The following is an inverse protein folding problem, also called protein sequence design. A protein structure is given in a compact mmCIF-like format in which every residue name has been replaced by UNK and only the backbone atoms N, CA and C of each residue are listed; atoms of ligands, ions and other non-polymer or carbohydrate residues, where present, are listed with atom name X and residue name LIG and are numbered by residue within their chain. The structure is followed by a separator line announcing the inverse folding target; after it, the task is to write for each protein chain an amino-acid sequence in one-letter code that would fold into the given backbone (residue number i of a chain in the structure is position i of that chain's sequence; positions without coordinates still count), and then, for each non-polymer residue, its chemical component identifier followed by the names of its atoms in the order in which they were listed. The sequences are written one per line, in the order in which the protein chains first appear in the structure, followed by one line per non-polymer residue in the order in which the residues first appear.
data_IF_655391601500
#
_entry.id   IF_655391601500
#
_cell.length_a   1.000
_cell.length_b   1.000
_cell.length_c   1.000
_cell.angle_alpha   90.00
_cell.angle_beta   90.00
_cell.angle_gamma   90.00
#
_symmetry.space_group_name_H-M   'P 1'
#
loop_
_entity.id
_entity.type
_entity.pdbx_description
1 polymer ?
#
# COMPACT_ATOMS: atom_id res chain seq x y z
N UNK A 1 -16.54 36.00 -33.68
CA UNK A 1 -16.35 34.59 -34.13
C UNK A 1 -15.11 34.11 -33.74
N UNK A 2 -13.70 35.22 -33.73
CA UNK A 2 -12.37 34.87 -33.49
C UNK A 2 -11.83 34.45 -31.75
N UNK A 3 -12.75 35.16 -30.77
CA UNK A 3 -12.54 34.98 -29.19
C UNK A 3 -12.47 33.76 -29.00
N UNK A 4 -13.91 32.92 -29.51
CA UNK A 4 -14.42 31.58 -29.13
C UNK A 4 -13.60 30.55 -29.64
N UNK A 5 -12.78 30.85 -30.80
CA UNK A 5 -11.69 30.07 -31.29
C UNK A 5 -10.19 29.76 -30.76
N UNK A 6 -10.22 30.96 -30.00
CA UNK A 6 -9.12 31.43 -29.49
C UNK A 6 -8.90 30.74 -27.78
N UNK A 7 -10.16 30.58 -27.17
CA UNK A 7 -10.70 30.39 -25.96
C UNK A 7 -10.75 28.94 -26.02
N UNK A 8 -11.59 28.28 -27.29
CA UNK A 8 -11.12 26.70 -27.12
C UNK A 8 -9.89 26.54 -27.50
N UNK A 9 -8.94 26.98 -28.40
CA UNK A 9 -7.49 26.28 -28.18
C UNK A 9 -6.85 26.96 -27.20
N UNK A 10 -7.14 27.59 -26.12
CA UNK A 10 -6.66 27.85 -24.56
C UNK A 10 -7.24 26.41 -23.91
N UNK A 11 -8.06 26.33 -23.88
CA UNK A 11 -9.08 24.89 -23.19
C UNK A 11 -8.19 23.63 -23.17
N UNK A 12 -8.35 23.65 -24.92
CA UNK A 12 -7.40 22.42 -25.14
C UNK A 12 -6.22 21.90 -24.74
N UNK A 13 -5.66 23.53 -24.86
CA UNK A 13 -3.93 23.15 -24.26
C UNK A 13 -3.96 23.12 -23.01
N UNK A 14 -4.87 23.72 -22.19
CA UNK A 14 -5.22 23.38 -21.07
C UNK A 14 -5.18 22.24 -20.54
N UNK A 15 -6.22 21.92 -20.99
CA UNK A 15 -6.10 19.98 -20.88
C UNK A 15 -5.74 19.13 -20.90
N UNK A 16 -4.96 19.07 -22.09
CA UNK A 16 -3.78 18.59 -22.85
C UNK A 16 -2.58 18.91 -21.82
N UNK A 17 -2.23 19.79 -21.04
CA UNK A 17 -0.77 20.21 -20.27
C UNK A 17 -1.27 19.67 -18.98
N UNK A 18 -2.95 19.61 -18.17
CA UNK A 18 -3.40 18.92 -17.21
C UNK A 18 -3.10 17.30 -17.53
N UNK A 19 -3.56 16.76 -18.25
CA UNK A 19 -3.58 15.09 -18.70
C UNK A 19 -1.79 14.66 -18.77
N UNK A 20 -1.00 15.72 -19.32
CA UNK A 20 0.51 15.35 -18.98
C UNK A 20 1.05 15.70 -17.47
N UNK A 21 0.71 16.28 -16.92
CA UNK A 21 1.28 16.49 -15.04
C UNK A 21 0.60 15.30 -14.63
N UNK A 22 -1.16 14.72 -14.53
CA UNK A 22 -0.80 13.09 -14.68
C UNK A 22 -0.34 11.96 -15.01
N UNK A 23 -0.50 11.98 -16.25
CA UNK A 23 0.79 11.09 -16.29
C UNK A 23 2.21 10.64 -16.08
N UNK A 24 2.66 11.72 -15.63
CA UNK A 24 4.06 11.70 -15.45
C UNK A 24 4.16 11.03 -13.12
N UNK A 25 3.06 12.00 -12.99
CA UNK A 25 2.81 11.54 -11.09
C UNK A 25 2.85 10.00 -11.17
N UNK A 26 2.05 9.38 -11.86
CA UNK A 26 1.86 7.96 -12.08
C UNK A 26 3.07 7.37 -12.80
N UNK A 27 4.19 7.36 -13.41
CA UNK A 27 5.22 6.75 -13.60
C UNK A 27 6.44 6.82 -12.20
N UNK A 28 6.27 7.90 -11.83
CA UNK A 28 7.30 7.74 -10.68
C UNK A 28 6.67 7.22 -9.70
N UNK A 29 5.20 6.62 -9.51
CA UNK A 29 5.45 6.40 -7.81
C UNK A 29 5.60 4.45 -8.53
N UNK A 30 5.08 4.10 -9.46
CA UNK A 30 5.26 2.74 -10.17
C UNK A 30 6.95 2.41 -9.90
N UNK A 31 7.56 3.44 -10.50
CA UNK A 31 8.86 3.12 -10.46
C UNK A 31 9.10 2.80 -9.39
N UNK A 32 9.48 4.08 -8.17
CA UNK A 32 9.55 3.83 -6.97
C UNK A 32 9.46 2.57 -6.16
N UNK A 33 7.97 1.85 -6.35
CA UNK A 33 7.25 0.66 -6.00
C UNK A 33 8.53 -0.30 -6.51
N UNK A 34 8.75 -0.66 -7.39
CA UNK A 34 9.65 -1.38 -8.37
C UNK A 34 10.69 -1.09 -7.82
N UNK A 35 11.55 -0.29 -7.93
CA UNK A 35 12.95 -0.01 -7.02
C UNK A 35 13.00 -0.58 -5.65
N UNK A 36 11.49 -0.13 -5.10
CA UNK A 36 11.76 -0.91 -3.15
C UNK A 36 11.68 -1.73 -3.41
N UNK A 37 11.20 -2.85 -3.85
CA UNK A 37 10.87 -4.21 -4.12
C UNK A 37 11.82 -5.44 -4.88
N UNK A 38 12.58 -4.28 -5.58
CA UNK A 38 13.64 -5.24 -6.26
C UNK A 38 14.96 -4.97 -5.27
N UNK A 39 15.19 -3.74 -4.67
CA UNK A 39 16.10 -3.84 -3.56
C UNK A 39 15.69 -4.55 -2.26
N UNK A 40 14.53 -5.05 -2.13
CA UNK A 40 14.25 -5.43 -0.51
C UNK A 40 14.28 -6.97 -0.77
N UNK A 41 14.17 -7.24 -2.33
CA UNK A 41 14.77 -8.81 -2.55
C UNK A 41 15.97 -9.28 -2.33
N UNK A 42 16.86 -8.32 -2.69
CA UNK A 42 18.52 -8.66 -2.29
C UNK A 42 19.15 -8.90 -0.55
N UNK A 43 18.33 -8.16 0.15
CA UNK A 43 18.19 -8.70 0.88
C UNK A 43 17.61 -10.10 1.90
N UNK A 44 17.04 -10.96 1.00
CA UNK A 44 16.98 -12.52 1.42
C UNK A 44 17.84 -13.21 1.60
N UNK A 45 17.77 -13.22 2.76
CA UNK A 45 18.77 -14.36 3.54
C UNK A 45 19.92 -13.50 4.51
N UNK A 46 19.89 -12.41 4.56
CA UNK A 46 20.42 -11.45 5.58
C UNK A 46 19.41 -12.28 7.04
N UNK A 47 20.86 -12.26 7.94
CA UNK A 47 20.27 -12.84 9.10
C UNK A 47 19.54 -11.95 10.18
N UNK A 48 18.40 -11.96 10.95
CA UNK A 48 18.16 -10.91 11.78
C UNK A 48 18.78 -10.55 13.02
N UNK A 49 19.08 -9.35 12.80
CA UNK A 49 19.99 -8.64 13.96
C UNK A 49 18.93 -7.55 14.38
N UNK A 50 18.43 -7.71 15.97
CA UNK A 50 17.45 -6.58 16.83
C UNK A 50 18.04 -5.13 16.35
N UNK A 51 17.71 -4.06 16.22
CA UNK A 51 17.93 -3.20 15.95
C UNK A 51 18.88 -2.75 14.67
N UNK A 52 19.53 -4.24 14.20
CA UNK A 52 19.94 -3.83 12.55
C UNK A 52 19.30 -3.37 11.26
N UNK A 53 20.11 -2.72 10.37
CA UNK A 53 19.56 -1.73 9.49
C UNK A 53 20.51 -2.10 8.08
N UNK A 54 21.18 -3.03 8.27
CA UNK A 54 22.16 -3.35 7.21
C UNK A 54 22.22 -4.60 6.40
N UNK A 55 23.05 -4.97 5.50
CA UNK A 55 23.46 -6.44 4.59
C UNK A 55 23.97 -6.91 5.35
N UNK A 56 24.40 -6.89 6.67
CA UNK A 56 25.33 -7.67 8.05
C UNK A 56 24.09 -8.23 8.70
N UNK A 57 22.98 -7.26 8.91
CA UNK A 57 22.06 -8.08 10.16
C UNK A 57 20.83 -7.24 9.74
N UNK A 58 19.63 -7.12 9.80
CA UNK A 58 18.72 -6.44 10.29
C UNK A 58 16.95 -6.99 10.85
N UNK A 59 16.44 -5.93 11.14
CA UNK A 59 15.36 -6.10 11.90
C UNK A 59 13.99 -5.88 10.81
N UNK A 60 12.89 -6.37 11.58
CA UNK A 60 11.72 -6.05 10.35
C UNK A 60 11.63 -4.00 10.34
N UNK A 61 12.04 -3.46 10.93
CA UNK A 61 11.99 -1.88 10.62
C UNK A 61 13.03 -1.35 10.09
N UNK A 62 14.30 -2.08 10.23
CA UNK A 62 15.03 -1.83 9.75
C UNK A 62 15.34 -2.03 8.41
N UNK A 63 14.84 -3.06 7.79
CA UNK A 63 14.65 -3.35 6.35
C UNK A 63 13.98 -2.20 5.84
N UNK A 64 12.49 -2.22 6.09
CA UNK A 64 11.92 -1.24 5.73
C UNK A 64 12.26 -0.26 5.19
N UNK A 65 13.09 0.99 6.60
CA UNK A 65 13.83 2.08 6.82
C UNK A 65 15.18 2.04 5.62
N UNK A 66 15.92 1.04 5.34
CA UNK A 66 17.27 0.89 4.73
C UNK A 66 16.57 0.82 3.29
N UNK A 67 15.71 -0.18 2.76
CA UNK A 67 15.07 -0.68 1.58
C UNK A 67 14.48 0.85 0.63
N UNK A 68 13.78 1.66 1.56
CA UNK A 68 12.80 3.07 1.19
C UNK A 68 14.50 4.14 1.01
N UNK A 69 15.35 3.67 2.28
CA UNK A 69 16.29 5.60 2.06
C UNK A 69 16.93 5.18 0.92
N UNK A 70 17.82 3.87 0.72
CA UNK A 70 18.35 3.46 -0.23
C UNK A 70 18.10 3.57 -1.88
N UNK A 71 17.08 2.51 -1.88
CA UNK A 71 16.36 2.45 -3.24
C UNK A 71 15.89 3.85 -3.82
N UNK A 72 14.78 4.47 -3.24
CA UNK A 72 14.04 5.75 -3.54
C UNK A 72 14.52 6.90 -2.66
N UNK A 73 15.16 7.11 -1.96
CA UNK A 73 15.63 7.93 -0.83
C UNK A 73 14.47 8.77 0.04
N UNK A 74 13.88 7.88 0.14
CA UNK A 74 12.73 7.86 1.43
C UNK A 74 12.75 7.71 2.67
N UNK A 75 13.21 8.73 3.41
CA UNK A 75 13.39 8.74 5.53
C UNK A 75 12.29 8.44 6.02
N UNK A 76 12.33 6.96 6.29
CA UNK A 76 11.14 6.67 7.47
C UNK A 76 11.23 6.55 8.90
N UNK A 77 10.56 6.31 9.55
CA UNK A 77 10.53 6.19 10.44
C UNK A 77 11.50 4.70 11.09
N UNK A 78 12.11 4.89 12.62
CA UNK A 78 12.74 3.49 12.39
C UNK A 78 12.52 2.44 13.12
N UNK A 79 11.14 2.53 13.87
CA UNK A 79 10.49 1.46 14.71
C UNK A 79 8.99 1.17 14.38
N UNK A 80 8.71 0.20 14.50
CA UNK A 80 7.59 -0.53 13.80
C UNK A 80 6.24 0.27 13.92
N UNK A 81 6.29 0.74 15.37
CA UNK A 81 4.78 1.84 15.85
C UNK A 81 4.93 2.87 14.86
N UNK A 82 6.11 4.03 15.29
CA UNK A 82 6.40 5.17 14.51
C UNK A 82 6.26 4.98 12.85
N UNK A 83 6.41 3.97 12.33
CA UNK A 83 6.16 3.27 10.91
C UNK A 83 5.19 3.44 10.26
N UNK A 84 3.93 2.60 11.53
CA UNK A 84 2.31 2.65 11.38
C UNK A 84 1.71 3.94 12.10
N UNK A 85 2.66 4.60 12.80
CA UNK A 85 1.49 6.14 12.34
C UNK A 85 2.59 6.78 11.31
N UNK A 86 3.26 6.94 10.54
CA UNK A 86 3.65 7.30 9.43
C UNK A 86 2.32 7.01 8.29
N UNK A 87 2.41 5.33 8.44
CA UNK A 87 2.33 5.14 6.91
C UNK A 87 0.51 5.51 7.03
N UNK A 88 -0.06 6.03 6.08
CA UNK A 88 -1.15 6.01 5.16
C UNK A 88 -2.18 4.83 5.67
N UNK A 89 -3.28 4.28 6.80
CA UNK A 89 -4.07 3.27 6.41
C UNK A 89 -5.13 3.33 5.43
N UNK A 90 -4.73 2.57 4.76
CA UNK A 90 -5.29 1.87 3.53
C UNK A 90 -6.57 0.37 3.91
N UNK A 91 -7.75 0.39 3.19
CA UNK A 91 -8.50 -0.65 3.32
C UNK A 91 -7.63 -1.69 1.97
N UNK A 92 -8.10 -3.05 2.82
CA UNK A 92 -6.83 -3.90 1.91
C UNK A 92 -7.39 -4.19 0.91
N UNK A 93 -8.19 -4.50 0.15
CA UNK A 93 -8.77 -4.56 -1.28
C UNK A 93 -7.86 -3.14 -2.05
N UNK A 94 -7.15 -2.30 -1.21
CA UNK A 94 -6.56 -1.22 -2.48
C UNK A 94 -5.14 -1.43 -1.92
N UNK A 95 -4.33 -3.04 -1.66
CA UNK A 95 -3.17 -2.50 -1.31
C UNK A 95 -2.47 -2.95 -2.49
N UNK A 96 -1.29 -2.11 -2.64
CA UNK A 96 -0.18 -2.39 -3.97
C UNK A 96 1.40 -3.02 -3.47
N UNK A 97 1.50 -3.74 -4.49
CA UNK A 97 2.98 -3.74 -4.16
C UNK A 97 3.81 -2.81 -3.86
N UNK A 98 4.68 -2.63 -2.80
CA UNK A 98 5.38 -1.43 -2.54
C UNK A 98 4.88 -0.80 -1.01
N UNK A 99 3.81 -1.25 -0.44
CA UNK A 99 2.98 -0.76 0.66
C UNK A 99 3.16 -1.45 2.12
N UNK A 100 3.54 -1.32 2.97
CA UNK A 100 3.78 -1.86 4.41
C UNK A 100 2.46 -3.00 4.90
N UNK A 101 2.97 -3.77 5.19
CA UNK A 101 2.12 -4.64 5.75
C UNK A 101 1.97 -4.29 7.36
N UNK A 102 1.16 -4.65 8.25
CA UNK A 102 1.59 -4.72 9.55
C UNK A 102 1.01 -5.72 10.40
N UNK A 103 1.74 -6.51 11.62
CA UNK A 103 1.17 -7.20 12.40
C UNK A 103 1.00 -7.13 13.89
N UNK A 104 0.30 -7.48 14.68
CA UNK A 104 0.51 -8.05 15.82
C UNK A 104 0.37 -9.62 16.11
N UNK A 105 2.42 -9.70 16.72
CA UNK A 105 2.66 -10.55 16.56
C UNK A 105 3.21 -11.17 18.51
N UNK A 106 3.22 -9.32 19.10
CA UNK A 106 3.31 -9.72 20.50
C UNK A 106 2.10 -8.84 21.45
N UNK A 107 0.95 -9.67 21.22
CA UNK A 107 -0.23 -9.47 22.07
C UNK A 107 -1.00 -8.16 21.09
N UNK A 108 -1.44 -7.22 21.49
CA UNK A 108 -2.54 -5.93 20.71
C UNK A 108 -1.63 -4.93 20.10
N UNK A 109 -0.29 -5.37 20.41
CA UNK A 109 0.64 -4.09 19.71
C UNK A 109 0.81 -4.65 18.83
N UNK A 110 0.75 -3.49 17.43
CA UNK A 110 1.56 -3.50 16.00
C UNK A 110 3.12 -3.48 16.48
N UNK A 111 3.47 -5.11 16.43
CA UNK A 111 4.92 -5.27 16.65
C UNK A 111 5.56 -5.85 15.77
N UNK A 112 5.33 -6.02 14.12
CA UNK A 112 5.98 -6.43 13.21
C UNK A 112 5.50 -5.94 12.02
N UNK A 113 5.96 -5.70 10.80
CA UNK A 113 5.72 -5.23 9.53
C UNK A 113 6.70 -5.95 8.47
N UNK A 114 6.14 -5.55 7.09
CA UNK A 114 6.55 -6.16 6.19
C UNK A 114 6.64 -5.19 4.96
N UNK A 115 7.36 -6.02 3.45
CA UNK A 115 6.91 -4.75 2.03
C UNK A 115 5.99 -5.96 1.47
N UNK A 116 5.02 -5.94 1.00
CA UNK A 116 4.18 -6.56 0.09
C UNK A 116 4.68 -6.06 -0.87
N UNK A 117 4.76 -7.20 -1.76
CA UNK A 117 5.48 -7.59 -3.02
C UNK A 117 4.66 -8.09 -3.82
N UNK A 118 3.29 -8.02 -3.86
CA UNK A 118 2.27 -8.69 -4.80
C UNK A 118 1.53 -10.24 -4.43
N UNK A 119 0.69 -10.56 -4.87
CA UNK A 119 0.34 -12.07 -4.59
C UNK A 119 0.37 -12.96 -3.12
N UNK A 120 -0.03 -11.61 -2.07
CA UNK A 120 -0.46 -12.33 -0.97
C UNK A 120 0.70 -12.51 -0.62
N UNK A 121 2.09 -11.84 -1.19
CA UNK A 121 3.66 -12.60 -0.36
C UNK A 121 4.11 -11.02 -0.17
N UNK A 122 4.94 -10.84 1.14
CA UNK A 122 5.80 -10.08 1.55
C UNK A 122 7.16 -10.33 2.24
N UNK A 123 8.20 -9.24 1.76
CA UNK A 123 9.03 -9.76 2.20
C UNK A 123 9.36 -8.99 3.88
N UNK A 124 10.06 -9.85 4.62
CA UNK A 124 10.32 -9.19 6.27
C UNK A 124 11.55 -9.90 7.04
N UNK A 125 12.21 -9.42 8.08
CA UNK A 125 13.19 -9.78 8.66
C UNK A 125 12.19 -11.12 10.03
N UNK A 126 12.62 -11.80 9.78
CA UNK A 126 11.82 -12.88 10.61
C UNK A 126 12.77 -13.20 12.32
N UNK A 127 12.24 -12.48 12.95
CA UNK A 127 12.78 -13.15 14.52
C UNK A 127 13.11 -14.34 14.81
N UNK A 128 12.11 -15.31 14.54
CA UNK A 128 11.55 -16.29 15.12
C UNK A 128 10.84 -17.60 14.10
N UNK A 129 11.08 -18.98 14.26
CA UNK A 129 10.33 -20.03 13.70
C UNK A 129 11.23 -20.47 13.37
N UNK A 130 11.23 -21.39 12.11
CA UNK A 130 12.12 -22.18 11.35
C UNK A 130 12.93 -21.86 10.43
N UNK A 131 12.45 -20.68 9.97
CA UNK A 131 13.47 -19.96 8.90
C UNK A 131 13.36 -18.69 9.88
N UNK A 132 14.39 -18.08 10.07
CA UNK A 132 14.85 -16.47 10.22
C UNK A 132 15.72 -16.34 9.64
N UNK A 133 15.90 -14.35 9.83
CA UNK A 133 16.23 -13.25 8.51
C UNK A 133 15.31 -13.01 7.61
N UNK A 134 16.16 -12.17 6.76
CA UNK A 134 15.17 -11.95 5.54
C UNK A 134 14.11 -12.76 4.66
N UNK A 135 13.03 -13.07 5.03
CA UNK A 135 12.61 -13.94 4.29
C UNK A 135 11.17 -13.41 2.99
N UNK A 136 10.69 -14.47 2.17
CA UNK A 136 9.74 -14.03 1.72
C UNK A 136 8.57 -15.24 2.11
N UNK A 137 7.13 -14.28 2.70
CA UNK A 137 5.88 -15.27 3.34
C UNK A 137 4.93 -15.01 2.63
N UNK A 138 3.88 -15.71 3.05
CA UNK A 138 2.58 -15.69 2.47
C UNK A 138 1.49 -15.07 3.42
N UNK A 139 0.47 -14.40 2.91
CA UNK A 139 -0.69 -14.05 3.73
C UNK A 139 -1.35 -15.24 4.19
N UNK A 140 -1.21 -16.08 3.44
CA UNK A 140 -2.12 -17.31 3.58
C UNK A 140 -1.94 -18.70 4.09
N UNK A 141 -0.22 -18.28 5.12
CA UNK A 141 0.11 -18.91 6.05
C UNK A 141 -0.89 -18.43 7.11
N UNK A 142 -1.03 -19.76 8.28
CA UNK A 142 -1.86 -19.49 9.57
C UNK A 142 -1.45 -18.50 9.93
N UNK A 143 0.07 -18.79 10.29
CA UNK A 143 0.67 -17.30 11.46
C UNK A 143 0.28 -16.25 10.79
N UNK A 144 0.57 -16.02 9.85
CA UNK A 144 0.61 -14.37 9.14
C UNK A 144 -0.88 -14.16 9.06
N UNK A 145 -1.75 -14.96 8.63
CA UNK A 145 -2.98 -14.80 8.71
C UNK A 145 -3.94 -14.31 9.74
N UNK A 146 -3.49 -15.06 10.94
CA UNK A 146 -3.88 -14.61 12.04
C UNK A 146 -3.29 -13.39 12.77
N UNK A 147 -2.27 -12.87 12.60
CA UNK A 147 -1.72 -11.69 13.16
C UNK A 147 -1.69 -10.67 11.97
N UNK A 148 -2.60 -10.74 10.79
CA UNK A 148 -2.17 -9.80 10.41
C UNK A 148 -3.56 -8.43 10.63
N UNK A 149 -2.52 -7.68 10.42
CA UNK A 149 -3.30 -6.06 10.88
C UNK A 149 -3.89 -5.26 9.99
N UNK A 150 -3.24 -4.59 9.35
CA UNK A 150 -3.54 -3.44 8.34
C UNK A 150 -2.51 -3.41 7.43
N UNK A 151 -2.70 -2.76 6.42
CA UNK A 151 -2.12 -2.24 5.54
C UNK A 151 -1.66 -0.52 5.42
N UNK A 152 -0.85 -0.76 5.19
CA UNK A 152 -0.09 0.95 5.16
C UNK A 152 0.40 1.57 3.87
N UNK A 153 0.07 2.65 3.06
CA UNK A 153 0.61 3.33 2.52
C UNK A 153 2.12 4.22 2.70
N UNK A 154 2.95 4.49 2.23
CA UNK A 154 4.20 4.85 2.28
C UNK A 154 4.35 5.78 1.16
N UNK A 155 4.00 5.71 -0.37
CA UNK A 155 3.91 5.81 -1.59
C UNK A 155 2.53 6.64 -2.14
N UNK A 156 2.46 6.90 -2.87
CA UNK A 156 1.30 7.29 -3.48
C UNK A 156 0.78 6.57 -4.42
N UNK A 157 -0.80 6.06 -4.09
CA UNK A 157 -0.97 4.69 -5.06
C UNK A 157 -1.05 5.49 -6.63
N UNK A 158 -0.79 3.87 -7.53
CA UNK A 158 -0.79 3.92 -8.98
C UNK A 158 -2.35 4.25 -9.52
N UNK A 159 -2.59 4.88 -10.32
CA UNK A 159 -3.81 4.91 -11.21
C UNK A 159 -5.02 3.73 -11.03
N UNK A 160 -4.39 2.61 -11.37
CA UNK A 160 -4.97 1.29 -11.52
C UNK A 160 -5.89 1.39 -9.88
N UNK A 161 -5.28 1.65 -8.80
CA UNK A 161 -5.99 1.66 -7.98
C UNK A 161 -7.27 2.65 -7.31
N UNK A 162 -6.72 4.06 -8.01
CA UNK A 162 -8.01 5.13 -8.30
C UNK A 162 -9.12 4.42 -8.67
N UNK A 163 -8.47 4.10 -10.01
CA UNK A 163 -9.88 3.59 -11.40
C UNK A 163 -10.57 2.55 -10.57
N UNK A 164 -10.02 1.47 -9.70
CA UNK A 164 -11.10 0.63 -9.06
C UNK A 164 -12.02 0.93 -7.85
N UNK A 165 -11.21 2.02 -7.44
CA UNK A 165 -12.03 2.93 -6.45
C UNK A 165 -13.15 4.17 -6.72
N UNK A 166 -13.45 4.21 -7.77
CA UNK A 166 -14.67 4.92 -8.62
C UNK A 166 -15.33 4.18 -8.74
N UNK A 167 -14.67 2.92 -9.10
CA UNK A 167 -15.94 1.73 -9.74
C UNK A 167 -16.26 1.33 -8.18
N UNK A 168 -16.56 0.98 -7.40
CA UNK A 168 -16.85 0.66 -6.40
C UNK A 168 -18.22 1.24 -5.72
N UNK A 169 -18.10 2.59 -5.88
CA UNK A 169 -18.67 3.72 -5.50
C UNK A 169 -20.08 4.01 -6.12
N UNK A 170 -20.03 3.08 -7.69
CA UNK A 170 -20.90 4.04 -8.43
C UNK A 170 -22.05 2.61 -8.43
N UNK A 171 -21.70 1.34 -7.51
CA UNK A 171 -22.59 0.15 -7.49
C UNK A 171 -23.42 0.43 -5.79
N UNK A 172 -23.21 1.11 -5.28
CA UNK A 172 -24.06 0.88 -3.78
C UNK A 172 -25.08 2.01 -3.57
N UNK A 173 -24.91 2.89 -4.86
CA UNK A 173 -26.22 3.94 -5.23
C UNK A 173 -27.81 3.74 -5.68
N UNK A 174 -27.79 2.60 -5.61
CA UNK A 174 -28.95 1.83 -6.16
C UNK A 174 -29.84 0.99 -6.08
N UNK A 175 -30.20 0.61 -4.87
CA UNK A 175 -31.94 0.01 -4.47
C UNK A 175 -32.00 0.71 -2.86
N UNK A 176 -32.58 1.48 -3.08
CA UNK A 176 -34.16 1.71 -2.21
C UNK A 176 -35.13 2.51 -2.46
N UNK A 177 -36.09 2.11 -3.20
CA UNK A 177 -37.01 2.76 -3.50
C UNK A 177 -38.49 1.75 -3.98
N UNK A 178 -39.18 1.37 -3.21
CA UNK A 178 -40.01 0.49 -3.25
C UNK A 178 -40.78 0.69 -2.19
N UNK A 179 -41.99 1.67 -2.32
CA UNK A 179 -43.59 1.74 -1.29
C UNK A 179 -43.83 0.44 -1.09
N UNK A 180 -43.81 0.84 0.47
CA UNK A 180 -45.37 -0.32 0.72
C UNK A 180 -46.39 0.19 0.53
N UNK A 181 -47.57 -0.74 0.48
CA UNK A 181 -48.70 0.06 0.18
C UNK A 181 -49.75 -0.78 1.44
N UNK A 182 -50.38 -0.02 1.90
CA UNK A 182 -51.52 -0.42 3.04
C UNK A 182 -52.60 -1.17 3.05
N UNK A 183 -52.87 -2.06 3.54
CA UNK A 183 -53.78 -2.86 3.58
C UNK A 183 -54.82 -3.46 4.42
N UNK A 184 -55.70 -2.51 4.91
CA UNK A 184 -56.54 -2.59 6.37
C UNK A 184 -57.80 -3.73 6.32
N UNK A 185 -58.19 -3.84 7.56
CA UNK A 185 -59.92 -4.90 8.14
C UNK A 185 -59.34 -5.85 8.58
N UNK A 186 -59.75 -6.78 8.98
CA UNK A 186 -60.87 -6.49 10.24
C UNK A 186 -61.51 -7.97 10.58
N UNK A 187 -61.66 -8.22 11.27
CA UNK A 187 -62.56 -9.15 12.19
C UNK A 187 -61.69 -9.45 13.22
#
# INVERSE_FOLDING_TARGET
MESTKRLRKFLIIFLLLMVSVYCFADGDSKDKRTKMINYAKEFIGVPYVYGGNDKTGTDCSGLIYTVARESIQLQLPRTVAALYGYAKIIPDNQKEPGDILFFKTVGDKVSHAGIYVGNNQFIHAASDGPNTGVILSSLNESYWKQHYYAVGQILPPTNAVIAGAFQNNNTSSSSSSGLGNIGSSGS
#
